data_IF_609932866247
#
_entry.id   IF_609932866247
#
_cell.length_a   1.000
_cell.length_b   1.000
_cell.length_c   1.000
_cell.angle_alpha   90.00
_cell.angle_beta   90.00
_cell.angle_gamma   90.00
#
_symmetry.space_group_name_H-M   'P 1'
#
loop_
_entity.id
_entity.type
_entity.pdbx_description
1 polymer ?
#
# COMPACT_ATOMS: atom_id res chain seq x y z
N UNK A 1 7.93 9.21 13.96
CA UNK A 1 7.07 10.77 14.39
C UNK A 1 8.05 11.10 15.64
N UNK A 2 8.16 12.29 15.19
CA UNK A 2 8.85 12.98 16.41
C UNK A 2 8.21 13.82 17.61
N UNK A 3 6.63 13.59 17.17
CA UNK A 3 5.39 15.04 17.94
C UNK A 3 4.77 13.39 18.29
N UNK A 4 3.85 13.79 19.46
CA UNK A 4 2.71 12.65 19.68
C UNK A 4 1.78 12.58 18.87
N UNK A 5 1.22 11.71 18.49
CA UNK A 5 -0.34 12.04 18.28
C UNK A 5 -0.74 10.69 17.36
N UNK A 6 -1.80 9.96 16.76
CA UNK A 6 -2.28 8.88 15.96
C UNK A 6 -1.12 8.53 14.57
N UNK A 7 -2.10 7.63 14.04
CA UNK A 7 -1.38 6.70 12.93
C UNK A 7 -1.50 7.90 11.62
N UNK A 8 -0.45 8.12 10.57
CA UNK A 8 -0.64 8.64 9.71
C UNK A 8 -0.86 8.11 8.22
N UNK A 9 -2.41 8.42 7.67
CA UNK A 9 -2.50 7.85 6.43
C UNK A 9 -2.42 8.77 5.90
N UNK A 10 -1.71 7.81 4.62
CA UNK A 10 -0.74 8.20 3.59
C UNK A 10 -1.80 8.12 2.27
N UNK A 11 -2.68 9.36 2.24
CA UNK A 11 -3.59 9.46 0.92
C UNK A 11 -3.21 9.07 -0.69
N UNK A 12 -1.30 9.13 -0.37
CA UNK A 12 -1.12 8.95 -2.06
C UNK A 12 -0.95 10.24 -2.69
N UNK A 13 -0.37 10.64 -3.94
CA UNK A 13 -0.69 9.24 -5.20
C UNK A 13 0.76 8.57 -5.04
N UNK A 14 0.56 7.77 -6.16
CA UNK A 14 1.94 6.80 -6.18
C UNK A 14 3.12 7.55 -6.31
N UNK A 15 3.79 8.51 -6.79
CA UNK A 15 5.00 9.19 -6.47
C UNK A 15 5.24 9.25 -5.26
N UNK A 16 4.54 9.62 -4.04
CA UNK A 16 4.43 9.82 -2.40
C UNK A 16 4.89 8.53 -2.00
N UNK A 17 3.92 7.48 -2.73
CA UNK A 17 4.04 6.11 -2.43
C UNK A 17 5.54 5.63 -2.11
N UNK A 18 6.26 5.36 -3.74
CA UNK A 18 7.12 5.41 -3.93
C UNK A 18 8.04 6.34 -2.98
N UNK A 19 8.49 7.58 -2.72
CA UNK A 19 9.37 8.30 -1.84
C UNK A 19 9.05 7.35 -0.90
N UNK A 20 7.95 7.73 -0.08
CA UNK A 20 7.80 7.51 1.41
C UNK A 20 8.21 5.86 1.31
N UNK A 21 7.61 4.77 0.93
CA UNK A 21 8.39 3.71 0.72
C UNK A 21 9.97 3.11 0.58
N UNK A 22 10.12 3.92 -0.34
CA UNK A 22 11.99 3.48 -0.78
C UNK A 22 12.86 4.61 0.31
N UNK A 23 12.52 5.69 1.19
CA UNK A 23 13.13 5.56 2.59
C UNK A 23 12.43 5.23 3.72
N UNK A 24 11.60 3.96 3.92
CA UNK A 24 11.51 2.99 4.79
C UNK A 24 10.35 4.17 5.99
N UNK A 25 9.47 4.87 5.29
CA UNK A 25 8.49 5.26 5.87
C UNK A 25 7.21 5.11 5.70
N UNK A 26 6.79 3.75 5.58
CA UNK A 26 5.84 2.89 5.60
C UNK A 26 5.83 1.77 6.65
N UNK A 27 4.94 2.09 7.12
CA UNK A 27 4.89 0.81 8.27
C UNK A 27 4.22 -0.32 8.11
N UNK A 28 2.79 0.20 7.31
CA UNK A 28 1.87 -0.82 7.23
C UNK A 28 1.62 -0.34 5.64
N UNK A 29 0.71 -1.47 4.79
CA UNK A 29 0.26 -1.24 3.93
C UNK A 29 -1.44 -2.43 4.11
N UNK A 30 -2.28 -1.38 3.79
CA UNK A 30 -3.77 -1.92 3.31
C UNK A 30 -3.93 -1.84 1.94
N UNK A 31 -4.00 -3.31 1.33
CA UNK A 31 -3.91 -2.95 -0.37
C UNK A 31 -5.07 -3.70 -0.26
N UNK A 32 -6.09 -2.93 -1.31
CA UNK A 32 -7.64 -3.52 -1.98
C UNK A 32 -7.54 -4.03 -2.95
N UNK A 33 -7.58 -5.12 -3.27
CA UNK A 33 -7.61 -5.88 -4.67
C UNK A 33 -8.69 -5.62 -5.14
N UNK A 34 -9.59 -5.55 -6.15
CA UNK A 34 -10.26 -5.14 -6.97
C UNK A 34 -10.41 -5.68 -7.90
N UNK A 35 -11.64 -7.26 -8.77
CA UNK A 35 -11.28 -8.41 -9.53
C UNK A 35 -11.54 -7.78 -11.05
N UNK A 36 -10.50 -6.63 -11.52
CA UNK A 36 -10.71 -6.45 -12.78
C UNK A 36 -9.60 -6.34 -13.02
N UNK A 37 -9.58 -6.54 -14.24
CA UNK A 37 -8.16 -6.39 -14.93
C UNK A 37 -8.15 -4.96 -16.15
N UNK A 38 -7.25 -4.17 -15.27
CA UNK A 38 -7.24 -3.12 -15.44
C UNK A 38 -5.63 -2.87 -16.95
N UNK A 39 -6.32 -3.10 -17.92
CA UNK A 39 -5.25 -2.31 -19.13
C UNK A 39 -4.09 -1.68 -19.31
N UNK A 40 -4.33 -0.34 -19.54
CA UNK A 40 -2.90 0.62 -19.06
C UNK A 40 -3.63 1.60 -17.51
N UNK A 41 -2.33 1.47 -16.74
CA UNK A 41 -3.34 2.10 -15.28
C UNK A 41 -1.94 2.99 -14.80
N UNK A 42 -2.12 3.78 -13.44
CA UNK A 42 -1.20 4.38 -12.63
C UNK A 42 -0.90 3.15 -11.49
N UNK A 43 0.33 3.06 -11.62
CA UNK A 43 1.13 2.38 -10.72
C UNK A 43 1.11 2.41 -9.50
N UNK A 44 0.55 1.59 -8.27
CA UNK A 44 0.69 2.48 -6.96
C UNK A 44 2.07 2.86 -6.53
N UNK A 45 3.10 2.55 -6.94
CA UNK A 45 4.48 2.93 -6.81
C UNK A 45 5.23 3.54 -7.45
N UNK A 46 4.91 3.81 -8.18
CA UNK A 46 5.18 4.76 -9.54
C UNK A 46 5.82 3.71 -10.57
N UNK A 47 7.31 4.50 -11.09
CA UNK A 47 7.41 3.53 -12.00
C UNK A 47 9.00 3.25 -11.86
N UNK A 48 9.86 3.72 -10.97
CA UNK A 48 10.51 2.82 -10.41
C UNK A 48 10.51 1.31 -9.95
N UNK A 49 11.36 0.36 -10.08
CA UNK A 49 11.42 -0.63 -9.29
C UNK A 49 12.11 -0.29 -7.52
N UNK A 50 11.04 -1.21 -7.23
CA UNK A 50 11.08 -1.10 -5.63
C UNK A 50 10.98 -2.67 -5.38
N UNK A 51 12.18 -3.03 -4.44
CA UNK A 51 12.10 -4.08 -3.66
C UNK A 51 11.54 -4.33 -2.30
N UNK A 52 10.64 -4.37 -1.94
CA UNK A 52 10.32 -4.40 -0.64
C UNK A 52 9.58 -5.83 -0.17
N UNK A 53 10.50 -6.54 0.76
CA UNK A 53 9.78 -7.47 1.83
C UNK A 53 8.75 -7.11 2.16
N UNK A 54 7.13 -7.90 2.22
CA UNK A 54 6.39 -7.37 2.96
C UNK A 54 6.38 -8.42 3.90
N UNK A 55 5.48 -8.84 5.41
CA UNK A 55 5.03 -9.80 5.89
C UNK A 55 3.49 -9.70 6.37
N UNK A 56 2.88 -10.79 5.44
CA UNK A 56 1.37 -10.90 6.08
C UNK A 56 0.75 -10.45 7.12
N UNK A 57 -0.29 -9.90 7.13
CA UNK A 57 -0.38 -9.93 9.02
C UNK A 57 -2.37 -10.16 8.86
N UNK A 58 -2.90 -9.76 7.89
CA UNK A 58 -4.30 -10.30 8.06
C UNK A 58 -5.02 -10.26 6.44
N UNK A 59 -5.77 -10.97 5.88
CA UNK A 59 -7.17 -10.55 5.04
C UNK A 59 -8.35 -10.54 5.23
N UNK A 60 -8.91 -9.96 4.28
CA UNK A 60 -10.66 -10.01 4.29
C UNK A 60 -11.47 -9.79 2.72
N UNK A 61 -11.89 -11.06 2.45
CA UNK A 61 -12.60 -10.99 1.27
C UNK A 61 -14.43 -10.66 1.65
N UNK A 62 -14.53 -9.77 0.56
CA UNK A 62 -15.94 -8.91 0.78
C UNK A 62 -17.19 -9.49 -0.07
N UNK A 63 -18.47 -9.37 0.65
CA UNK A 63 -19.57 -9.99 -0.70
C UNK A 63 -19.35 -9.37 -2.34
N UNK A 64 -18.18 -8.05 -2.13
CA UNK A 64 -18.35 -7.51 -3.79
C UNK A 64 -17.34 -7.76 -4.39
N UNK A 65 -16.57 -9.46 -4.20
CA UNK A 65 -15.36 -9.97 -4.21
C UNK A 65 -14.13 -9.44 -4.10
N UNK A 66 -14.02 -7.98 -3.28
CA UNK A 66 -12.88 -7.42 -3.01
C UNK A 66 -12.21 -7.67 -2.40
N UNK A 67 -10.68 -8.27 -2.18
CA UNK A 67 -9.24 -9.07 -1.44
C UNK A 67 -8.81 -7.58 -0.59
N UNK A 68 -9.13 -7.44 0.92
CA UNK A 68 -8.38 -6.49 1.21
C UNK A 68 -6.90 -7.28 2.19
N UNK A 69 -5.88 -7.21 1.62
CA UNK A 69 -4.98 -7.75 2.65
C UNK A 69 -3.90 -6.60 3.33
N UNK A 70 -3.82 -7.19 4.32
CA UNK A 70 -2.91 -6.59 5.39
C UNK A 70 -1.21 -6.64 5.13
N UNK A 71 -0.08 -6.10 5.50
CA UNK A 71 1.08 -6.12 5.32
C UNK A 71 1.83 -5.59 6.11
N UNK A 72 2.76 -5.71 6.93
CA UNK A 72 3.77 -4.89 8.04
C UNK A 72 5.15 -5.26 6.67
N UNK A 73 5.60 -4.27 7.30
CA UNK A 73 7.45 -3.77 6.48
C UNK A 73 7.96 -4.22 7.40
#
# INVERSE_FOLDING_TARGET
KKQPGKDIWLVGGAQLNQLLLSFGLIDEIIMTIIPIALGKSISIFGQQSIEQKFKYSDSKIFSTGCVQIKYTI
#
